data_IF_308109562718
#
_entry.id   IF_308109562718
#
_cell.length_a   1.000
_cell.length_b   1.000
_cell.length_c   1.000
_cell.angle_alpha   90.00
_cell.angle_beta   90.00
_cell.angle_gamma   90.00
#
_symmetry.space_group_name_H-M   'P 1'
#
loop_
_entity.id
_entity.type
_entity.pdbx_description
1 polymer ?
#
# COMPACT_ATOMS: atom_id res chain seq x y z
N UNK A 1 7.02 -46.12 5.02
CA UNK A 1 8.16 -45.52 4.55
C UNK A 1 8.69 -44.68 5.70
N UNK A 2 9.41 -44.63 7.07
CA UNK A 2 9.79 -43.72 8.27
C UNK A 2 10.97 -43.35 7.43
N UNK A 3 10.94 -41.84 7.53
CA UNK A 3 12.49 -40.97 7.23
C UNK A 3 13.09 -40.65 8.50
N UNK A 4 13.82 -41.97 9.07
CA UNK A 4 14.73 -41.44 9.92
C UNK A 4 15.95 -41.23 9.37
N UNK A 5 16.80 -40.16 9.42
CA UNK A 5 17.69 -39.85 8.39
C UNK A 5 18.02 -38.19 8.47
N UNK A 6 19.06 -38.00 9.44
CA UNK A 6 20.01 -36.81 9.64
C UNK A 6 20.28 -36.39 8.24
N UNK A 7 19.77 -34.97 8.22
CA UNK A 7 20.03 -34.05 6.44
C UNK A 7 18.79 -33.13 6.27
N UNK A 8 18.68 -32.25 5.60
CA UNK A 8 17.86 -31.55 5.21
C UNK A 8 17.04 -32.28 4.20
N UNK A 9 15.32 -32.45 5.10
CA UNK A 9 13.91 -32.86 4.73
C UNK A 9 13.96 -32.60 2.90
N UNK A 10 13.61 -33.09 2.18
CA UNK A 10 12.92 -33.15 0.95
C UNK A 10 11.90 -31.65 0.93
N UNK A 11 12.13 -30.92 0.19
CA UNK A 11 11.28 -29.68 0.40
C UNK A 11 10.00 -30.22 -0.87
N UNK A 12 10.13 -31.30 -1.51
CA UNK A 12 8.68 -31.50 -2.41
C UNK A 12 8.07 -33.05 -2.12
N UNK A 13 7.25 -33.03 -2.51
CA UNK A 13 6.77 -34.80 -2.14
C UNK A 13 7.01 -35.36 -3.05
N UNK A 14 7.02 -35.27 -4.48
CA UNK A 14 6.85 -35.81 -5.43
C UNK A 14 7.73 -34.74 -6.79
N UNK A 15 7.73 -34.84 -7.80
CA UNK A 15 7.95 -34.35 -8.95
C UNK A 15 7.05 -33.80 -9.37
N UNK A 16 5.41 -33.77 -9.34
CA UNK A 16 4.47 -33.32 -10.18
C UNK A 16 4.55 -31.97 -8.58
N UNK A 17 4.39 -32.24 -7.34
CA UNK A 17 4.56 -31.07 -6.50
C UNK A 17 5.56 -29.81 -6.23
N UNK A 18 6.84 -30.74 -6.98
CA UNK A 18 7.86 -29.30 -7.64
C UNK A 18 7.20 -28.69 -8.81
N UNK A 19 6.71 -29.44 -9.94
CA UNK A 19 6.31 -28.70 -10.80
C UNK A 19 5.24 -28.08 -10.91
N UNK A 20 4.20 -27.87 -10.10
CA UNK A 20 3.29 -27.23 -9.57
C UNK A 20 3.95 -25.92 -8.52
N UNK A 21 4.78 -26.46 -7.97
CA UNK A 21 5.37 -24.83 -7.49
C UNK A 21 6.31 -23.99 -8.16
N UNK A 22 7.02 -24.80 -9.22
CA UNK A 22 7.25 -23.87 -10.57
C UNK A 22 6.46 -23.08 -11.32
N UNK A 23 5.65 -23.78 -11.78
CA UNK A 23 4.16 -22.75 -12.57
C UNK A 23 3.63 -21.92 -11.64
N UNK A 24 3.42 -21.81 -10.58
CA UNK A 24 2.81 -20.84 -9.85
C UNK A 24 4.22 -19.82 -9.57
N UNK A 25 5.30 -19.97 -9.68
CA UNK A 25 6.20 -19.11 -9.03
C UNK A 25 6.50 -18.44 -11.26
N UNK A 26 6.34 -19.07 -11.94
CA UNK A 26 6.45 -19.07 -13.34
C UNK A 26 5.43 -17.60 -14.16
N UNK A 27 4.28 -17.97 -13.51
CA UNK A 27 2.94 -17.31 -13.35
C UNK A 27 3.01 -15.91 -12.79
N UNK A 28 3.68 -16.02 -11.27
CA UNK A 28 4.04 -14.97 -10.60
C UNK A 28 5.18 -14.09 -11.12
N UNK A 29 6.51 -14.01 -11.37
CA UNK A 29 7.55 -13.87 -12.28
C UNK A 29 8.30 -13.70 -13.27
N UNK A 30 6.97 -13.60 -13.96
CA UNK A 30 6.51 -13.27 -15.62
C UNK A 30 6.64 -13.89 -16.89
N UNK A 31 5.95 -14.85 -17.01
CA UNK A 31 5.73 -15.86 -18.37
C UNK A 31 4.52 -15.96 -18.51
N UNK A 32 3.17 -15.79 -17.84
CA UNK A 32 1.88 -16.00 -18.26
C UNK A 32 0.93 -15.39 -17.33
N UNK A 33 1.14 -13.96 -16.76
CA UNK A 33 0.29 -12.99 -16.14
C UNK A 33 0.77 -12.14 -16.62
N UNK A 34 -0.22 -10.96 -16.82
CA UNK A 34 0.23 -9.57 -17.42
C UNK A 34 1.20 -8.86 -16.62
N UNK A 35 1.95 -8.65 -17.74
CA UNK A 35 3.19 -7.50 -17.61
C UNK A 35 3.05 -6.48 -16.94
N UNK A 36 3.37 -5.85 -15.83
CA UNK A 36 2.98 -5.06 -15.32
C UNK A 36 3.56 -3.72 -16.15
N UNK A 37 2.79 -3.00 -16.27
CA UNK A 37 2.59 -1.37 -17.40
C UNK A 37 4.06 -0.90 -16.86
N UNK A 38 5.13 -0.16 -17.39
CA UNK A 38 6.25 0.22 -16.91
C UNK A 38 6.68 1.39 -15.74
N UNK A 39 5.13 1.82 -15.73
CA UNK A 39 4.90 3.23 -14.91
C UNK A 39 3.79 2.68 -13.78
N UNK A 40 3.94 1.26 -13.44
CA UNK A 40 2.76 0.64 -12.46
C UNK A 40 3.69 1.13 -11.25
N UNK A 41 3.15 1.01 -10.46
CA UNK A 41 3.07 1.47 -8.80
C UNK A 41 2.80 0.35 -7.97
N UNK A 42 3.09 -0.22 -7.51
CA UNK A 42 2.79 -1.62 -6.74
C UNK A 42 2.90 -1.78 -5.10
N UNK A 43 1.50 -1.64 -4.78
CA UNK A 43 1.87 -1.69 -3.33
C UNK A 43 1.04 -2.43 -2.65
N UNK A 44 1.12 -3.12 -1.23
CA UNK A 44 0.71 -4.34 -0.02
C UNK A 44 -0.49 -3.58 0.01
N UNK A 45 -1.73 -3.95 0.16
CA UNK A 45 -3.09 -3.86 0.40
C UNK A 45 -3.36 -2.56 1.75
N UNK A 46 -1.83 -2.73 3.13
CA UNK A 46 -1.52 -2.00 3.85
C UNK A 46 -1.40 -0.36 3.52
N UNK A 47 -0.07 -0.85 2.65
CA UNK A 47 0.46 0.34 1.97
C UNK A 47 -0.79 1.25 1.47
N UNK A 48 -1.44 0.49 0.45
CA UNK A 48 -2.97 1.52 -0.30
C UNK A 48 -3.73 2.16 0.68
N UNK A 49 -3.99 1.41 2.20
CA UNK A 49 -5.34 1.88 2.55
C UNK A 49 -4.26 2.78 3.51
N UNK A 50 -3.28 2.60 4.05
CA UNK A 50 -2.67 4.07 4.47
C UNK A 50 -2.65 5.33 3.84
N UNK A 51 -1.99 5.34 2.37
CA UNK A 51 -2.34 6.32 1.03
C UNK A 51 -3.38 6.96 1.29
N UNK A 52 -4.69 5.40 1.16
CA UNK A 52 -6.16 6.28 0.93
C UNK A 52 -6.77 7.26 1.83
N UNK A 53 -6.24 6.66 3.65
CA UNK A 53 -6.31 7.29 5.01
C UNK A 53 -5.77 8.83 4.92
N UNK A 54 -4.42 8.68 4.55
CA UNK A 54 -3.78 10.28 4.24
C UNK A 54 -4.80 11.29 3.58
N UNK A 55 -5.01 10.51 2.07
CA UNK A 55 -5.70 11.74 1.40
C UNK A 55 -6.77 11.86 1.87
N UNK A 56 -7.52 11.18 2.05
CA UNK A 56 -8.79 11.36 3.42
C UNK A 56 -8.22 12.29 4.48
N UNK A 57 -7.62 12.45 5.02
CA UNK A 57 -7.50 13.32 6.12
C UNK A 57 -6.84 14.89 5.03
N UNK A 58 -6.44 14.85 4.06
CA UNK A 58 -6.42 16.27 3.55
C UNK A 58 -7.45 16.63 3.49
N UNK A 59 -8.30 15.32 2.34
CA UNK A 59 -9.77 16.65 2.14
C UNK A 59 -10.26 17.09 3.20
N UNK A 60 -10.68 16.19 4.17
CA UNK A 60 -11.49 16.98 5.46
C UNK A 60 -10.42 18.16 6.49
N UNK A 61 -9.06 18.36 6.68
CA UNK A 61 -8.52 19.26 6.60
C UNK A 61 -8.81 20.26 5.87
N UNK A 62 -9.33 20.11 4.42
CA UNK A 62 -9.44 21.54 3.47
C UNK A 62 -11.23 21.54 3.36
N UNK A 63 -12.22 21.09 3.94
CA UNK A 63 -13.58 21.16 4.00
C UNK A 63 -13.42 21.98 5.44
N UNK A 64 -12.63 21.67 6.28
CA UNK A 64 -12.83 22.05 7.87
C UNK A 64 -12.38 23.82 7.22
N UNK A 65 -11.29 23.60 6.90
CA UNK A 65 -10.70 25.49 6.08
C UNK A 65 -12.21 26.33 5.53
N UNK A 66 -13.18 25.79 4.59
CA UNK A 66 -14.04 25.86 3.77
C UNK A 66 -15.02 26.50 4.44
N UNK A 67 -15.32 25.28 5.52
CA UNK A 67 -16.04 25.49 7.14
C UNK A 67 -16.30 27.00 7.54
N UNK A 68 -14.66 26.44 8.06
CA UNK A 68 -14.56 27.97 9.06
C UNK A 68 -14.95 29.18 7.77
N UNK A 69 -14.39 29.43 6.60
CA UNK A 69 -14.72 30.56 5.48
C UNK A 69 -16.20 30.89 5.67
N UNK A 70 -17.14 29.63 5.33
CA UNK A 70 -18.50 30.39 5.23
C UNK A 70 -18.64 30.25 7.04
N UNK A 71 -18.25 30.19 7.69
CA UNK A 71 -18.45 30.40 9.18
C UNK A 71 -18.11 32.22 9.57
N UNK A 72 -17.75 32.07 9.21
CA UNK A 72 -16.74 33.83 9.03
C UNK A 72 -15.38 33.82 10.13
N UNK A 73 -14.60 32.97 10.18
CA UNK A 73 -13.54 32.40 11.02
C UNK A 73 -12.65 33.40 10.89
N UNK A 74 -12.03 33.73 12.13
CA UNK A 74 -10.91 34.89 12.41
C UNK A 74 -9.76 34.12 11.47
N UNK A 75 -8.61 35.28 11.08
CA UNK A 75 -7.55 34.86 11.23
C UNK A 75 -6.62 33.96 11.44
N UNK A 76 -6.84 33.97 12.77
CA UNK A 76 -6.10 32.79 13.80
C UNK A 76 -6.74 31.78 13.67
N UNK A 77 -7.60 31.39 13.70
CA UNK A 77 -8.45 29.96 13.75
C UNK A 77 -8.05 29.68 11.95
N UNK A 78 -8.40 30.66 11.11
CA UNK A 78 -7.62 29.78 9.55
C UNK A 78 -6.42 29.72 9.59
N UNK A 79 -5.85 30.06 10.32
CA UNK A 79 -4.54 29.69 10.45
C UNK A 79 -3.96 28.65 10.39
N UNK A 80 -4.75 28.27 12.13
CA UNK A 80 -3.97 26.87 12.51
C UNK A 80 -4.70 25.93 11.61
N UNK A 81 -6.29 25.98 10.98
CA UNK A 81 -6.80 25.16 9.92
C UNK A 81 -5.93 24.97 8.61
N UNK A 82 -5.58 26.13 8.40
CA UNK A 82 -3.87 25.75 6.78
C UNK A 82 -2.64 25.35 7.80
N UNK A 83 -2.51 25.28 9.01
CA UNK A 83 -1.26 24.67 9.10
C UNK A 83 -2.14 23.26 9.52
N UNK A 84 -2.78 22.98 10.06
CA UNK A 84 -3.53 21.30 10.22
C UNK A 84 -3.06 21.15 8.47
N UNK A 85 -4.06 21.69 7.92
CA UNK A 85 -4.27 21.05 6.26
C UNK A 85 -2.32 20.64 5.70
N UNK A 86 -1.76 21.62 5.92
CA UNK A 86 -0.32 21.51 5.57
C UNK A 86 0.36 20.33 6.04
N UNK A 87 0.19 19.77 7.63
CA UNK A 87 0.77 18.51 8.12
C UNK A 87 0.25 17.51 7.26
N UNK A 88 -1.09 17.77 7.27
CA UNK A 88 -1.76 16.61 6.39
C UNK A 88 -1.21 16.15 5.03
N UNK A 89 -1.30 17.16 4.31
CA UNK A 89 -0.64 17.25 2.96
C UNK A 89 1.07 16.85 2.70
N UNK A 90 1.48 17.16 3.77
CA UNK A 90 3.52 16.58 3.94
C UNK A 90 2.74 14.97 4.19
N UNK A 91 2.25 14.35 5.13
CA UNK A 91 1.83 13.41 5.76
C UNK A 91 1.58 12.10 4.31
N UNK A 92 0.72 12.71 3.41
CA UNK A 92 0.45 12.21 2.00
C UNK A 92 1.48 11.99 1.21
N UNK A 93 1.93 13.37 1.09
CA UNK A 93 3.43 13.25 0.34
C UNK A 93 4.18 12.37 0.39
N UNK A 94 4.78 11.48 1.84
CA UNK A 94 5.95 10.87 1.64
C UNK A 94 5.42 9.35 2.00
N UNK A 95 4.51 9.19 0.64
CA UNK A 95 4.32 7.55 0.26
C UNK A 95 5.28 6.81 -1.22
N UNK A 96 6.03 7.58 -1.72
CA UNK A 96 7.41 7.23 -2.44
C UNK A 96 8.51 7.23 -1.48
#
# INVERSE_FOLDING_TARGET
MTDTGMGRRRQYCRQSCRQRAYEQRASMNGAGGPSLPPDAVVLSADEAADLSDRVYQVRCAAEDVATALEEGAGAPELRELCDALMRAAKAADGWR
#
